data_IF_158839247478
#
_entry.id   IF_158839247478
#
_cell.length_a   1.000
_cell.length_b   1.000
_cell.length_c   1.000
_cell.angle_alpha   90.00
_cell.angle_beta   90.00
_cell.angle_gamma   90.00
#
_symmetry.space_group_name_H-M   'P 1'
#
loop_
_entity.id
_entity.type
_entity.pdbx_description
1 polymer ?
#
# COMPACT_ATOMS: atom_id res chain seq x y z
N UNK A 1 -16.55 0.30 -23.30
CA UNK A 1 -16.89 2.26 -24.19
C UNK A 1 -17.48 2.72 -22.56
N UNK A 2 -16.13 2.91 -21.84
CA UNK A 2 -16.40 3.99 -20.68
C UNK A 2 -16.71 5.27 -21.21
N UNK A 3 -17.26 6.06 -20.62
CA UNK A 3 -17.27 7.04 -21.10
C UNK A 3 -15.86 8.45 -21.00
N UNK A 4 -14.81 8.14 -20.83
CA UNK A 4 -13.58 8.78 -20.80
C UNK A 4 -12.35 8.27 -22.01
N UNK A 5 -13.02 7.63 -22.85
CA UNK A 5 -12.15 7.23 -24.12
C UNK A 5 -12.93 8.29 -25.23
N UNK A 6 -13.64 9.28 -24.90
CA UNK A 6 -13.87 9.97 -25.79
C UNK A 6 -13.36 12.06 -25.96
N UNK A 7 -13.09 11.76 -24.68
CA UNK A 7 -12.10 13.00 -24.58
C UNK A 7 -10.51 13.49 -24.56
N UNK A 8 -10.52 14.69 -25.40
CA UNK A 8 -9.31 14.81 -25.85
C UNK A 8 -7.67 15.00 -24.99
N UNK A 9 -7.27 15.02 -25.56
CA UNK A 9 -5.53 14.71 -24.31
C UNK A 9 -5.52 16.33 -23.93
N UNK A 10 -5.46 16.10 -22.44
CA UNK A 10 -5.83 17.27 -21.70
C UNK A 10 -6.98 17.75 -20.68
N UNK A 11 -7.90 16.81 -21.14
CA UNK A 11 -9.32 17.05 -20.82
C UNK A 11 -9.94 15.80 -19.64
N UNK A 12 -8.82 14.80 -19.30
CA UNK A 12 -8.67 13.53 -18.58
C UNK A 12 -7.88 12.30 -18.66
N UNK A 13 -7.65 13.01 -19.93
CA UNK A 13 -6.14 11.60 -20.65
C UNK A 13 -5.30 11.67 -20.28
N UNK A 14 -4.40 11.55 -19.62
CA UNK A 14 -3.03 11.60 -19.47
C UNK A 14 -2.26 11.91 -20.64
N UNK A 15 -1.59 13.14 -20.49
CA UNK A 15 -1.39 13.83 -21.35
C UNK A 15 -0.01 13.56 -22.42
N UNK A 16 0.60 12.14 -21.21
CA UNK A 16 2.25 11.61 -21.93
C UNK A 16 2.09 10.57 -22.38
N UNK A 17 0.85 10.03 -22.73
CA UNK A 17 0.30 8.79 -23.36
C UNK A 17 0.50 7.24 -22.64
N UNK A 18 1.37 7.48 -21.21
CA UNK A 18 1.37 6.57 -20.21
C UNK A 18 0.68 6.03 -19.66
N UNK A 19 -0.05 5.04 -20.41
CA UNK A 19 -1.14 4.26 -19.75
C UNK A 19 -0.59 3.34 -18.61
N UNK A 20 0.79 3.49 -17.86
CA UNK A 20 1.82 2.90 -17.21
C UNK A 20 0.79 3.30 -15.89
N UNK A 21 0.69 4.13 -16.03
CA UNK A 21 0.06 5.07 -14.37
C UNK A 21 -1.74 4.02 -14.35
N UNK A 22 -2.14 3.69 -15.54
CA UNK A 22 -3.60 2.80 -15.21
C UNK A 22 -3.62 1.52 -14.67
N UNK A 23 -2.68 0.99 -15.39
CA UNK A 23 -1.81 -0.91 -14.66
C UNK A 23 -1.55 -0.61 -13.23
N UNK A 24 -0.73 0.95 -13.14
CA UNK A 24 -0.10 0.78 -11.85
C UNK A 24 -0.81 0.94 -10.34
N UNK A 25 -2.04 1.93 -11.03
CA UNK A 25 -3.36 2.45 -9.99
C UNK A 25 -4.17 1.05 -9.75
N UNK A 26 -4.36 0.32 -10.95
CA UNK A 26 -5.22 -1.15 -10.85
C UNK A 26 -3.97 -1.66 -9.38
N UNK A 27 -3.05 -2.24 -10.01
CA UNK A 27 -2.38 -3.27 -9.03
C UNK A 27 -2.07 -2.84 -7.97
N UNK A 28 -1.75 -1.20 -7.44
CA UNK A 28 -1.65 -1.36 -6.24
C UNK A 28 -2.81 -0.62 -5.03
N UNK A 29 -3.20 0.88 -5.81
CA UNK A 29 -4.35 1.57 -5.23
C UNK A 29 -5.60 0.66 -5.12
N UNK A 30 -6.65 0.21 -6.44
CA UNK A 30 -7.45 -0.52 -6.35
C UNK A 30 -7.59 -1.74 -5.67
N UNK A 31 -6.01 -2.38 -5.84
CA UNK A 31 -6.10 -3.67 -5.27
C UNK A 31 -6.25 -3.46 -3.88
N UNK A 32 -5.96 -2.57 -3.31
CA UNK A 32 -5.65 -1.70 -1.69
C UNK A 32 -7.10 -1.95 -1.12
N UNK A 33 -7.59 -1.35 -1.99
CA UNK A 33 -8.86 -0.65 -1.65
C UNK A 33 -9.73 -1.56 -1.57
N UNK A 34 -10.09 -2.62 -2.52
CA UNK A 34 -11.05 -3.51 -2.84
C UNK A 34 -10.81 -4.89 -1.69
N UNK A 35 -9.19 -4.98 -1.43
CA UNK A 35 -8.74 -6.06 -0.30
C UNK A 35 -9.42 -5.59 1.33
N UNK A 36 -9.43 -4.51 1.70
CA UNK A 36 -9.78 -4.07 2.65
C UNK A 36 -10.88 -3.69 2.81
N UNK A 37 -11.98 -3.50 1.87
CA UNK A 37 -13.30 -3.65 1.65
C UNK A 37 -13.76 -5.36 1.64
N UNK A 38 -13.27 -6.27 1.52
CA UNK A 38 -13.47 -7.41 1.69
C UNK A 38 -13.08 -8.05 3.18
N UNK A 39 -11.80 -7.28 3.47
CA UNK A 39 -11.74 -7.84 5.05
C UNK A 39 -12.45 -6.66 6.00
N UNK A 40 -13.37 -6.03 5.76
CA UNK A 40 -13.86 -5.11 6.90
C UNK A 40 -15.23 -6.22 7.53
N UNK A 41 -15.79 -6.90 6.62
CA UNK A 41 -16.77 -7.53 7.52
C UNK A 41 -16.01 -8.51 8.70
N UNK A 42 -15.38 -8.78 8.30
CA UNK A 42 -14.50 -9.91 9.30
C UNK A 42 -13.53 -8.76 10.70
N UNK A 43 -13.21 -7.86 10.21
CA UNK A 43 -12.72 -6.94 11.18
C UNK A 43 -13.72 -6.45 11.93
N UNK A 44 -15.05 -5.80 11.20
CA UNK A 44 -15.83 -5.41 12.00
C UNK A 44 -16.69 -6.26 13.39
N UNK A 45 -16.60 -7.55 12.92
CA UNK A 45 -17.11 -8.39 13.84
C UNK A 45 -16.04 -9.03 14.90
N UNK A 46 -14.92 -8.76 14.68
CA UNK A 46 -13.94 -8.94 15.45
C UNK A 46 -13.73 -7.85 16.93
N UNK A 47 -13.97 -6.41 16.10
CA UNK A 47 -13.61 -4.84 16.43
C UNK A 47 -15.08 -5.06 17.70
N UNK A 48 -16.29 -5.53 17.27
CA UNK A 48 -17.36 -5.47 17.77
C UNK A 48 -17.26 -6.42 19.51
N UNK A 49 -16.84 -7.55 19.08
CA UNK A 49 -16.74 -8.16 20.22
C UNK A 49 -15.84 -8.22 21.44
N UNK A 50 -14.36 -7.61 21.34
CA UNK A 50 -13.71 -6.88 21.87
C UNK A 50 -13.84 -5.60 22.47
N UNK A 51 -14.72 -4.89 21.97
CA UNK A 51 -15.43 -3.80 22.68
C UNK A 51 -16.40 -3.74 23.84
N UNK A 52 -16.27 -5.02 24.33
CA UNK A 52 -17.34 -5.09 25.57
C UNK A 52 -16.97 -4.18 26.43
N UNK A 53 -17.58 -2.90 27.34
CA UNK A 53 -17.41 -2.48 28.55
C UNK A 53 -16.32 -1.35 28.64
N UNK A 54 -15.95 -0.72 27.63
CA UNK A 54 -15.38 0.48 27.06
C UNK A 54 -15.69 1.80 26.85
N UNK A 55 -15.26 3.17 26.85
CA UNK A 55 -15.77 3.90 26.07
C UNK A 55 -15.62 4.12 24.37
N UNK A 56 -16.58 4.68 23.61
CA UNK A 56 -16.72 4.38 22.35
C UNK A 56 -14.96 4.91 21.66
N UNK A 57 -14.66 6.65 22.58
CA UNK A 57 -13.44 7.58 22.46
C UNK A 57 -12.38 6.38 22.28
N UNK A 58 -11.83 5.93 23.50
CA UNK A 58 -10.74 5.27 23.73
C UNK A 58 -10.74 4.22 22.48
N UNK A 59 -11.79 3.18 22.10
CA UNK A 59 -12.15 2.44 21.29
C UNK A 59 -11.15 2.46 19.79
N UNK A 60 -11.84 3.65 19.21
CA UNK A 60 -11.32 4.59 18.30
C UNK A 60 -9.83 5.23 18.06
N UNK A 61 -9.71 5.88 19.39
CA UNK A 61 -7.95 5.63 19.40
C UNK A 61 -7.09 5.04 19.41
N UNK A 62 -7.59 3.31 19.95
CA UNK A 62 -6.84 3.04 19.73
C UNK A 62 -6.52 1.28 18.75
N UNK A 63 -7.97 2.11 17.74
CA UNK A 63 -7.79 1.34 16.84
C UNK A 63 -7.27 2.11 15.71
N UNK A 64 -6.74 3.08 15.82
CA UNK A 64 -6.11 4.19 14.89
C UNK A 64 -4.25 3.99 15.45
N UNK A 65 -3.98 4.10 16.53
CA UNK A 65 -2.63 4.54 17.54
C UNK A 65 -2.06 2.68 17.45
N UNK A 66 -2.85 2.30 17.72
CA UNK A 66 -2.36 0.92 17.32
C UNK A 66 -2.13 -0.08 16.05
N UNK A 67 -2.81 0.09 15.41
CA UNK A 67 -2.50 -0.61 14.36
C UNK A 67 -1.18 0.63 13.35
N UNK A 68 -1.35 1.85 13.30
CA UNK A 68 -0.46 2.80 12.85
C UNK A 68 0.67 2.50 13.30
N UNK A 69 1.18 2.22 14.69
CA UNK A 69 2.72 2.37 14.95
C UNK A 69 3.21 0.67 14.71
N UNK A 70 2.26 -0.23 14.66
CA UNK A 70 2.88 -1.65 14.22
C UNK A 70 3.24 -1.56 12.44
N UNK A 71 2.12 -0.55 11.29
CA UNK A 71 2.57 -0.25 9.99
C UNK A 71 4.01 0.04 10.41
N UNK A 72 4.00 1.15 10.78
CA UNK A 72 5.27 2.14 11.10
C UNK A 72 6.44 0.90 11.22
N UNK A 73 6.45 0.51 12.31
CA UNK A 73 6.99 -0.47 12.67
C UNK A 73 7.83 -1.56 11.81
N UNK A 74 6.75 -2.08 11.18
CA UNK A 74 6.80 -3.23 10.26
C UNK A 74 7.73 -2.40 8.43
N UNK A 75 6.94 -1.46 8.35
CA UNK A 75 7.46 -0.68 6.91
C UNK A 75 9.28 -0.49 7.88
N UNK A 76 9.71 0.60 8.41
CA UNK A 76 11.08 0.27 9.01
C UNK A 76 11.53 -0.33 8.66
N UNK A 77 11.42 -1.54 9.81
CA UNK A 77 12.47 -3.16 10.12
C UNK A 77 12.37 -3.56 8.57
N UNK A 78 11.11 -3.89 7.66
CA UNK A 78 11.29 -4.78 6.86
C UNK A 78 11.34 -4.41 5.47
N UNK A 79 11.32 -3.02 5.32
CA UNK A 79 11.53 -2.15 4.09
C UNK A 79 13.09 -1.58 4.72
N UNK A 80 13.29 -1.62 5.78
CA UNK A 80 14.86 -1.08 5.80
C UNK A 80 15.60 -2.64 5.72
N UNK A 81 15.24 -3.17 5.75
CA UNK A 81 16.22 -4.49 5.36
C UNK A 81 16.25 -5.03 4.24
N UNK A 82 14.87 -4.91 3.76
CA UNK A 82 15.01 -5.20 1.92
C UNK A 82 15.69 -4.77 1.57
N UNK A 83 15.50 -2.70 2.24
CA UNK A 83 16.65 -2.33 0.79
C UNK A 83 18.25 -2.19 1.05
N UNK A 84 18.37 -2.65 2.89
CA UNK A 84 20.04 -2.58 2.91
C UNK A 84 20.91 -4.29 1.74
N UNK A 85 19.35 -4.85 2.04
CA UNK A 85 20.08 -6.07 1.46
C UNK A 85 20.13 -6.16 -0.11
N UNK A 86 19.41 -5.37 -0.87
CA UNK A 86 19.18 -5.08 -2.32
C UNK A 86 20.55 -4.44 -2.57
N UNK A 87 20.94 -3.18 -1.70
CA UNK A 87 22.36 -2.24 -1.81
C UNK A 87 23.32 -3.15 -1.78
N UNK A 88 23.70 -4.23 -1.27
CA UNK A 88 24.79 -5.12 -0.61
C UNK A 88 24.56 -5.86 -1.66
N UNK A 89 23.28 -6.64 -2.63
CA UNK A 89 23.24 -6.88 -3.88
C UNK A 89 24.06 -6.91 -5.07
N UNK A 90 23.38 -5.41 -5.14
CA UNK A 90 24.39 -4.66 -6.05
C UNK A 90 25.55 -4.41 -6.45
N UNK A 91 26.23 -4.04 -4.78
CA UNK A 91 27.53 -4.05 -4.57
C UNK A 91 28.40 -4.96 -5.11
N UNK A 92 28.09 -6.19 -4.69
CA UNK A 92 28.58 -7.57 -5.41
C UNK A 92 28.18 -8.09 -6.79
N UNK A 93 27.09 -7.47 -7.48
CA UNK A 93 27.27 -7.46 -8.60
C UNK A 93 28.02 -6.32 -9.58
N UNK A 94 28.82 -5.62 -9.05
CA UNK A 94 29.22 -4.38 -9.67
C UNK A 94 30.65 -5.06 -9.14
N UNK A 95 31.50 -5.11 -8.05
CA UNK A 95 32.46 -6.25 -7.60
C UNK A 95 32.63 -7.32 -8.75
N UNK A 96 31.84 -8.13 -8.98
CA UNK A 96 32.11 -8.97 -9.88
C UNK A 96 32.34 -8.55 -11.63
N UNK A 97 31.74 -7.74 -11.86
CA UNK A 97 32.12 -7.58 -12.98
C UNK A 97 33.19 -6.70 -13.58
N UNK A 98 33.95 -6.16 -12.02
CA UNK A 98 35.53 -5.51 -12.41
C UNK A 98 36.75 -6.87 -12.13
N UNK A 99 35.61 -7.81 -12.01
CA UNK A 99 37.22 -8.94 -11.51
C UNK A 99 37.52 -9.60 -12.79
N UNK A 100 36.46 -9.54 -13.50
CA UNK A 100 36.38 -10.50 -15.67
C UNK A 100 37.00 -9.15 -16.36
#
# INVERSE_FOLDING_TARGET
TDAFGSLNAGEGRAVDGNSAATWWIGAWTVFYLAWWVAWACFVGMFIARISRCRTLRTMIVSVLVIPTLYALFFMVFMGGIGLRQQRQALEMQVLGEEQF
#
